data_IF_999392777737
#
_entry.id   IF_999392777737
#
_cell.length_a   1.000
_cell.length_b   1.000
_cell.length_c   1.000
_cell.angle_alpha   90.00
_cell.angle_beta   90.00
_cell.angle_gamma   90.00
#
_symmetry.space_group_name_H-M   'P 1'
#
loop_
_entity.id
_entity.type
_entity.pdbx_description
1 polymer ?
#
# COMPACT_ATOMS: atom_id res chain seq x y z
N UNK A 1 -29.25 25.63 22.34
CA UNK A 1 -27.75 25.32 22.90
C UNK A 1 -27.03 24.30 21.09
N UNK A 2 -26.01 25.73 20.83
CA UNK A 2 -25.88 24.95 19.46
C UNK A 2 -24.93 23.68 19.66
N UNK A 3 -25.22 22.65 19.14
CA UNK A 3 -24.51 21.01 18.98
C UNK A 3 -22.62 21.48 18.82
N UNK A 4 -21.98 20.92 19.41
CA UNK A 4 -20.90 21.43 18.55
C UNK A 4 -20.26 20.10 17.09
N UNK A 5 -20.27 20.96 16.11
CA UNK A 5 -20.09 20.13 14.84
C UNK A 5 -18.87 20.11 14.82
N UNK A 6 -18.41 18.62 14.46
CA UNK A 6 -16.76 18.38 13.63
C UNK A 6 -16.51 19.43 13.36
N UNK A 7 -15.78 20.46 13.25
CA UNK A 7 -15.17 21.18 12.59
C UNK A 7 -13.42 20.37 12.11
N UNK A 8 -13.98 19.89 10.68
CA UNK A 8 -12.19 19.25 10.61
C UNK A 8 -12.15 19.92 9.55
N UNK A 9 -11.02 20.78 10.32
CA UNK A 9 -10.33 22.08 9.42
C UNK A 9 -9.69 21.36 8.14
N UNK A 10 -9.88 20.31 7.70
CA UNK A 10 -8.94 19.91 6.26
C UNK A 10 -10.35 19.50 5.47
N UNK A 11 -10.19 19.61 3.73
CA UNK A 11 -11.64 19.01 3.37
C UNK A 11 -11.26 17.32 3.36
N UNK A 12 -12.68 16.42 3.70
CA UNK A 12 -12.17 15.10 3.74
C UNK A 12 -12.50 14.70 1.86
N UNK A 13 -11.49 13.67 1.85
CA UNK A 13 -11.63 12.90 0.29
C UNK A 13 -13.14 12.42 0.21
N UNK A 14 -13.47 12.62 -1.52
CA UNK A 14 -14.86 11.87 -1.49
C UNK A 14 -15.02 10.74 -1.38
N UNK A 15 -14.06 9.87 -1.51
CA UNK A 15 -14.44 8.32 -0.82
C UNK A 15 -15.05 8.36 0.64
N UNK A 16 -13.76 9.44 1.85
CA UNK A 16 -14.13 9.45 2.72
C UNK A 16 -15.78 9.88 3.11
N UNK A 17 -15.90 11.10 2.38
CA UNK A 17 -17.52 11.72 2.22
C UNK A 17 -18.70 10.35 2.05
N UNK A 18 -18.20 9.71 1.14
CA UNK A 18 -19.16 8.80 0.29
C UNK A 18 -19.40 7.67 1.50
N UNK A 19 -18.13 7.22 2.09
CA UNK A 19 -18.47 6.03 2.97
C UNK A 19 -19.11 6.78 4.34
N UNK A 20 -18.88 8.21 4.69
CA UNK A 20 -20.11 8.47 5.83
C UNK A 20 -21.24 8.60 5.70
N UNK A 21 -21.86 9.06 3.70
CA UNK A 21 -23.26 8.98 3.80
C UNK A 21 -23.56 7.36 4.16
N UNK A 22 -22.70 6.46 3.45
CA UNK A 22 -23.29 5.07 3.41
C UNK A 22 -22.82 4.39 4.61
N UNK A 23 -22.25 4.62 5.38
CA UNK A 23 -22.46 4.38 7.49
C UNK A 23 -23.81 4.71 7.90
N UNK A 24 -23.98 5.92 7.55
CA UNK A 24 -25.28 6.76 7.81
C UNK A 24 -26.70 6.11 7.50
N UNK A 25 -26.42 5.25 5.95
CA UNK A 25 -27.50 4.86 5.92
C UNK A 25 -28.36 3.17 6.48
N UNK A 26 -26.92 2.65 6.65
CA UNK A 26 -26.69 1.45 7.18
C UNK A 26 -26.80 1.28 8.89
N UNK A 27 -26.47 2.87 9.51
CA UNK A 27 -26.56 3.14 10.83
C UNK A 27 -28.18 3.37 11.05
N UNK A 28 -29.13 3.80 10.45
CA UNK A 28 -30.10 4.38 11.03
C UNK A 28 -30.03 6.01 11.64
N UNK A 29 -30.71 5.21 12.68
CA UNK A 29 -30.84 6.36 14.08
C UNK A 29 -29.83 6.59 14.91
N UNK A 30 -29.07 5.19 14.98
CA UNK A 30 -27.58 5.03 15.55
C UNK A 30 -26.62 6.55 15.34
N UNK A 31 -25.94 6.61 16.85
CA UNK A 31 -24.39 6.91 15.91
C UNK A 31 -24.20 6.32 15.52
N UNK A 32 -23.18 6.35 13.89
CA UNK A 32 -21.97 5.72 13.88
C UNK A 32 -20.79 5.26 14.30
N UNK A 33 -20.66 4.20 14.46
CA UNK A 33 -19.25 4.10 15.36
C UNK A 33 -17.88 3.75 14.45
N UNK A 34 -16.81 3.45 15.04
CA UNK A 34 -15.77 3.08 14.19
C UNK A 34 -15.75 2.19 13.24
N UNK A 35 -16.54 1.13 13.48
CA UNK A 35 -16.53 -0.16 12.83
C UNK A 35 -17.35 0.29 11.41
N UNK A 36 -18.53 0.99 12.04
CA UNK A 36 -19.36 1.14 10.79
C UNK A 36 -18.79 2.07 9.60
N UNK A 37 -17.86 3.12 9.93
CA UNK A 37 -17.30 3.75 8.87
C UNK A 37 -15.91 3.04 8.35
N UNK A 38 -15.63 2.19 9.09
CA UNK A 38 -14.13 1.22 8.29
C UNK A 38 -14.89 0.36 7.63
N UNK A 39 -16.21 -0.17 8.09
CA UNK A 39 -16.84 -1.18 6.99
C UNK A 39 -17.03 -0.49 5.68
N UNK A 40 -17.45 0.51 5.99
CA UNK A 40 -18.23 1.53 4.83
C UNK A 40 -17.42 2.53 3.57
N UNK A 41 -15.90 2.10 4.53
CA UNK A 41 -14.54 2.48 3.56
C UNK A 41 -14.11 1.22 2.90
N UNK A 42 -14.40 0.28 3.26
CA UNK A 42 -14.30 -1.51 2.80
C UNK A 42 -15.11 -1.58 1.22
N UNK A 43 -16.09 -0.99 1.78
CA UNK A 43 -17.32 -1.38 0.72
C UNK A 43 -17.06 0.14 -0.74
N UNK A 44 -16.73 1.19 -0.53
CA UNK A 44 -17.11 2.09 -1.13
C UNK A 44 -15.41 2.60 -1.82
N UNK A 45 -14.70 2.23 -1.13
CA UNK A 45 -13.14 2.59 -1.86
C UNK A 45 -12.44 1.04 -2.83
N UNK A 46 -12.74 0.75 -3.94
CA UNK A 46 -12.70 -0.16 -5.17
C UNK A 46 -11.10 0.29 -5.02
N UNK A 47 -10.69 1.41 -4.84
CA UNK A 47 -9.13 1.25 -5.11
C UNK A 47 -8.36 1.05 -4.13
N UNK A 48 -8.34 0.97 -3.14
CA UNK A 48 -7.72 0.46 -2.05
C UNK A 48 -7.45 -1.25 -2.30
N UNK A 49 -6.29 -1.99 -1.40
CA UNK A 49 -5.56 -2.90 -1.32
C UNK A 49 -6.70 -3.60 0.24
N UNK A 50 -7.97 -3.23 0.15
CA UNK A 50 -8.47 -4.26 1.00
C UNK A 50 -8.42 -5.66 0.80
N UNK A 51 -8.71 -6.23 0.07
CA UNK A 51 -8.87 -7.48 -0.13
C UNK A 51 -7.56 -8.19 0.72
N UNK A 52 -6.67 -7.73 1.39
CA UNK A 52 -5.31 -8.67 2.36
C UNK A 52 -5.84 -8.25 3.35
N UNK A 53 -6.17 -7.34 3.91
CA UNK A 53 -7.45 -7.40 4.73
C UNK A 53 -8.02 -8.26 5.13
N UNK A 54 -9.13 -8.34 4.58
CA UNK A 54 -10.54 -9.17 4.05
C UNK A 54 -9.87 -10.80 4.35
N UNK A 55 -9.06 -11.10 3.66
CA UNK A 55 -8.34 -12.20 3.49
C UNK A 55 -7.87 -13.31 4.78
N UNK A 56 -7.30 -11.93 6.07
CA UNK A 56 -7.11 -12.11 7.61
C UNK A 56 -8.68 -11.99 8.41
N UNK A 57 -9.06 -11.24 8.00
CA UNK A 57 -10.44 -10.43 8.99
C UNK A 57 -11.44 -10.72 8.66
N UNK A 58 -12.08 -11.27 7.55
CA UNK A 58 -13.27 -11.43 6.68
C UNK A 58 -13.39 -10.42 6.14
N UNK A 59 -14.43 -10.73 5.24
CA UNK A 59 -14.93 -9.25 4.27
C UNK A 59 -15.80 -8.08 5.05
N UNK A 60 -15.96 -7.20 3.92
CA UNK A 60 -17.06 -6.26 4.92
C UNK A 60 -18.36 -6.44 5.93
N UNK A 61 -18.86 -7.82 5.19
CA UNK A 61 -19.80 -8.22 5.78
C UNK A 61 -19.82 -8.90 6.93
N UNK A 62 -18.83 -10.11 6.48
CA UNK A 62 -18.97 -10.62 7.74
C UNK A 62 -18.19 -9.22 9.05
N UNK A 63 -17.46 -8.61 8.80
CA UNK A 63 -16.84 -7.74 9.96
C UNK A 63 -18.15 -6.64 10.04
N UNK A 64 -19.31 -6.52 9.14
CA UNK A 64 -20.46 -5.89 9.95
C UNK A 64 -21.09 -6.62 10.95
N UNK A 65 -20.77 -7.81 11.01
CA UNK A 65 -21.58 -9.04 11.59
C UNK A 65 -21.34 -9.22 12.55
N UNK A 66 -19.78 -8.56 13.44
CA UNK A 66 -18.94 -8.81 14.47
C UNK A 66 -19.90 -8.01 15.36
N UNK A 67 -19.77 -8.52 16.59
CA UNK A 67 -20.01 -7.36 17.97
C UNK A 67 -18.66 -6.99 18.65
N UNK A 68 -18.19 -5.76 18.44
CA UNK A 68 -17.37 -4.56 18.82
C UNK A 68 -18.53 -3.48 20.00
N UNK A 69 -17.80 -3.08 20.96
CA UNK A 69 -17.79 -2.13 21.52
C UNK A 69 -16.79 -0.57 21.00
N UNK A 70 -17.80 0.51 20.96
CA UNK A 70 -17.07 1.57 20.76
C UNK A 70 -16.34 2.04 22.48
N UNK A 71 -15.32 2.86 22.99
CA UNK A 71 -15.22 2.80 24.02
C UNK A 71 -16.15 4.14 24.73
N UNK A 72 -16.10 5.28 23.63
CA UNK A 72 -17.18 6.32 24.01
C UNK A 72 -18.32 6.85 22.95
N UNK A 73 -19.21 5.98 23.29
CA UNK A 73 -20.67 5.78 22.96
C UNK A 73 -21.38 7.15 22.29
N UNK A 74 -21.05 8.21 22.97
CA UNK A 74 -21.70 9.69 23.54
C UNK A 74 -21.72 9.88 21.70
N UNK A 75 -22.82 11.09 21.61
CA UNK A 75 -23.35 11.60 20.60
C UNK A 75 -23.02 12.77 20.12
N UNK A 76 -22.59 13.48 20.69
CA UNK A 76 -22.29 14.82 21.02
C UNK A 76 -21.75 15.76 19.78
N UNK A 77 -21.04 14.88 19.46
CA UNK A 77 -20.09 14.45 17.90
C UNK A 77 -21.06 15.06 16.75
N UNK A 78 -20.63 15.27 15.71
CA UNK A 78 -21.85 15.89 14.48
C UNK A 78 -20.78 16.27 13.29
N UNK A 79 -21.17 15.53 12.16
CA UNK A 79 -20.50 16.18 11.04
C UNK A 79 -21.34 15.96 9.63
N UNK A 80 -21.74 17.36 9.13
CA UNK A 80 -22.58 17.38 8.18
C UNK A 80 -24.25 17.12 8.62
N UNK A 81 -24.59 16.83 10.18
CA UNK A 81 -25.63 16.16 10.59
C UNK A 81 -25.40 14.72 10.66
N UNK A 82 -24.64 13.93 10.24
CA UNK A 82 -24.40 12.80 10.43
C UNK A 82 -24.00 12.58 12.19
N UNK A 83 -24.63 11.96 13.02
CA UNK A 83 -24.28 11.82 14.47
C UNK A 83 -22.82 10.67 14.26
N UNK A 84 -22.10 10.95 15.06
CA UNK A 84 -20.90 10.12 15.16
C UNK A 84 -20.64 9.56 16.60
N UNK A 85 -20.14 8.09 17.01
CA UNK A 85 -19.49 7.96 18.79
C UNK A 85 -18.30 9.28 18.89
N UNK A 86 -18.59 9.68 20.13
CA UNK A 86 -17.44 10.71 20.26
C UNK A 86 -15.80 9.74 19.91
N UNK A 87 -15.88 8.65 19.64
CA UNK A 87 -14.49 7.61 19.69
C UNK A 87 -14.34 7.52 17.61
N UNK A 88 -15.34 7.85 17.51
CA UNK A 88 -15.26 8.19 15.58
C UNK A 88 -15.09 9.11 15.22
N UNK A 89 -15.58 10.47 16.16
CA UNK A 89 -15.37 12.17 16.15
C UNK A 89 -14.00 12.40 16.23
N UNK A 90 -13.45 11.23 17.35
CA UNK A 90 -11.87 11.34 17.53
C UNK A 90 -10.62 11.18 16.14
N UNK A 91 -11.13 9.52 15.92
CA UNK A 91 -10.76 9.59 14.82
C UNK A 91 -10.67 9.86 13.50
N UNK A 92 -11.76 10.56 13.58
CA UNK A 92 -11.72 11.11 11.97
C UNK A 92 -10.77 13.40 12.28
N UNK A 93 -11.04 13.39 13.73
CA UNK A 93 -9.93 15.02 13.65
C UNK A 93 -8.52 13.78 14.14
N UNK A 94 -7.87 12.82 14.36
CA UNK A 94 -6.66 12.38 14.57
C UNK A 94 -6.02 12.39 12.86
N UNK A 95 -6.91 11.80 12.08
CA UNK A 95 -6.56 11.64 10.59
C UNK A 95 -6.59 12.93 10.19
N UNK A 96 -7.34 13.93 10.18
CA UNK A 96 -6.93 14.68 9.87
C UNK A 96 -6.03 16.03 10.41
N UNK A 97 -5.43 16.36 11.76
CA UNK A 97 -4.36 16.17 12.31
C UNK A 97 -3.02 15.72 11.47
N UNK A 98 -3.06 14.41 11.08
CA UNK A 98 -2.13 13.63 10.87
C UNK A 98 -1.77 14.02 9.20
N UNK A 99 -2.68 14.33 8.62
CA UNK A 99 -2.82 14.67 7.44
C UNK A 99 -2.43 16.40 6.86
N UNK A 100 -2.43 17.08 8.17
CA UNK A 100 -1.90 18.84 8.24
C UNK A 100 -0.56 18.04 8.10
N UNK A 101 -0.16 17.26 9.46
CA UNK A 101 1.43 17.25 9.44
C UNK A 101 1.86 16.63 8.01
N UNK A 102 1.26 16.03 7.26
CA UNK A 102 2.05 15.53 6.00
C UNK A 102 1.97 16.66 4.93
N UNK A 103 1.65 17.93 5.25
CA UNK A 103 1.09 18.46 4.55
C UNK A 103 0.26 18.20 3.38
N UNK A 104 -0.81 17.25 3.57
CA UNK A 104 -1.82 16.70 2.32
C UNK A 104 -2.70 17.71 2.30
N UNK A 105 -3.62 17.70 0.92
CA UNK A 105 -4.63 19.10 0.91
C UNK A 105 -6.15 18.66 1.14
N UNK A 106 -5.86 17.22 1.59
CA UNK A 106 -7.17 16.35 2.28
C UNK A 106 -7.07 15.22 3.04
N UNK A 107 -8.24 14.46 3.58
CA UNK A 107 -8.26 13.36 4.86
C UNK A 107 -8.10 12.25 3.52
N UNK A 108 -7.13 11.64 3.49
CA UNK A 108 -7.06 10.69 2.29
C UNK A 108 -7.34 9.08 3.05
N UNK A 109 -8.42 8.19 2.27
CA UNK A 109 -8.61 7.36 3.23
C UNK A 109 -7.71 6.16 4.09
N UNK A 110 -6.63 6.16 3.60
CA UNK A 110 -5.47 5.45 4.67
C UNK A 110 -5.31 6.44 5.68
N UNK A 111 -5.49 7.79 5.87
CA UNK A 111 -4.94 8.02 6.96
C UNK A 111 -6.15 8.31 7.81
N UNK A 112 -7.70 8.21 7.63
CA UNK A 112 -8.41 7.96 8.46
C UNK A 112 -8.92 6.69 8.56
N UNK A 113 -8.67 5.62 7.63
CA UNK A 113 -8.56 3.53 7.92
C UNK A 113 -7.53 3.98 9.48
N UNK A 114 -6.20 4.37 9.54
CA UNK A 114 -4.96 4.17 10.68
C UNK A 114 -5.92 4.98 11.70
N UNK A 115 -6.59 6.09 11.52
CA UNK A 115 -7.25 6.94 12.32
C UNK A 115 -8.30 5.95 13.45
N UNK A 116 -8.85 5.18 12.50
CA UNK A 116 -9.81 4.55 13.49
C UNK A 116 -9.97 3.23 13.76
N UNK A 117 -8.14 2.75 13.35
CA UNK A 117 -7.90 0.90 14.43
C UNK A 117 -6.81 1.90 15.16
N UNK A 118 -6.18 3.01 14.56
CA UNK A 118 -4.78 3.33 16.00
C UNK A 118 -5.24 2.89 17.29
N UNK A 119 -6.56 2.69 17.32
CA UNK A 119 -6.66 2.43 19.30
C UNK A 119 -6.75 1.44 19.25
N UNK A 120 -6.09 0.03 20.05
CA UNK A 120 -6.54 -1.21 19.94
C UNK A 120 -7.85 -1.44 21.26
N UNK A 121 -8.95 -0.01 21.38
CA UNK A 121 -9.95 -0.17 22.08
C UNK A 121 -10.93 0.35 21.21
N UNK A 122 -10.98 0.58 19.65
CA UNK A 122 -11.65 0.95 18.96
C UNK A 122 -12.69 -0.12 18.61
N UNK A 123 -14.21 0.00 18.41
CA UNK A 123 -14.57 -1.29 17.75
C UNK A 123 -14.29 -1.45 16.12
N UNK A 124 -13.36 -0.66 15.51
CA UNK A 124 -12.82 -1.11 14.35
C UNK A 124 -11.97 -2.03 14.41
N UNK A 125 -10.94 -1.51 15.30
CA UNK A 125 -9.58 -2.83 15.76
C UNK A 125 -9.99 -3.90 16.78
N UNK A 126 -11.13 -3.84 17.23
CA UNK A 126 -11.82 -5.22 18.01
C UNK A 126 -12.10 -5.79 16.86
N UNK A 127 -12.74 -5.59 15.70
CA UNK A 127 -13.32 -6.56 14.74
C UNK A 127 -12.13 -7.06 13.91
N UNK A 128 -11.15 -6.12 13.72
CA UNK A 128 -10.16 -7.09 13.09
C UNK A 128 -9.13 -8.31 14.30
N UNK A 129 -9.16 -7.57 15.20
CA UNK A 129 -8.18 -8.87 16.32
C UNK A 129 -8.52 -10.08 16.16
N UNK A 130 -9.71 -10.81 15.66
CA UNK A 130 -9.18 -12.39 15.80
C UNK A 130 -8.74 -12.80 14.63
N UNK A 131 -8.37 -11.82 13.67
CA UNK A 131 -7.33 -12.64 12.53
C UNK A 131 -6.18 -11.81 12.22
N UNK A 132 -5.36 -10.56 12.97
CA UNK A 132 -4.04 -10.10 13.18
C UNK A 132 -4.13 -9.27 14.79
N UNK A 133 -2.71 -9.03 15.30
CA UNK A 133 -2.15 -8.89 16.10
C UNK A 133 -2.21 -7.14 16.51
N UNK A 134 -2.58 -5.83 17.23
CA UNK A 134 -2.76 -4.73 16.56
C UNK A 134 -1.86 -4.10 16.15
N UNK A 135 -0.42 -4.48 16.47
CA UNK A 135 0.85 -4.19 15.61
C UNK A 135 1.31 -4.49 14.72
N UNK A 136 0.51 -5.62 14.29
CA UNK A 136 0.40 -6.42 12.78
C UNK A 136 -0.44 -5.20 12.20
N UNK A 137 -1.62 -5.37 12.50
CA UNK A 137 -2.75 -4.40 11.72
C UNK A 137 -2.33 -3.15 11.35
N UNK A 138 -1.68 -2.34 12.42
CA UNK A 138 -1.10 -0.69 11.92
C UNK A 138 -0.11 -1.06 10.81
N UNK A 139 0.89 -2.07 11.11
CA UNK A 139 1.86 -2.19 10.01
C UNK A 139 1.39 -2.56 8.70
N UNK A 140 0.26 -3.55 8.54
CA UNK A 140 -0.40 -3.43 7.83
C UNK A 140 -1.29 -2.46 6.66
N UNK A 141 -1.76 -1.88 7.52
CA UNK A 141 -2.61 -1.17 7.02
C UNK A 141 -1.35 0.30 6.43
N UNK A 142 -0.44 0.65 7.58
CA UNK A 142 0.63 1.64 6.70
C UNK A 142 1.26 1.02 5.70
N UNK A 143 1.64 0.01 5.49
CA UNK A 143 2.15 -0.39 4.35
C UNK A 143 1.56 -0.65 3.17
N UNK A 144 -0.18 -0.78 3.26
CA UNK A 144 -1.00 -1.32 1.79
C UNK A 144 -1.88 -0.32 1.54
N UNK A 145 -1.99 0.80 2.70
CA UNK A 145 -2.95 1.94 2.62
C UNK A 145 -2.06 3.23 2.26
N UNK A 146 -1.07 3.62 3.21
CA UNK A 146 -0.07 4.98 2.92
C UNK A 146 0.71 4.49 2.08
N UNK A 147 1.05 3.64 1.38
CA UNK A 147 2.27 3.37 0.48
C UNK A 147 3.89 3.47 1.11
N UNK A 148 3.67 3.68 2.05
CA UNK A 148 4.87 3.75 2.91
C UNK A 148 5.44 2.73 4.16
N UNK A 149 6.12 2.29 4.31
CA UNK A 149 6.67 1.35 5.54
C UNK A 149 7.05 2.16 6.66
N UNK A 150 6.22 1.32 7.93
CA UNK A 150 6.34 2.33 9.31
C UNK A 150 7.99 2.92 9.75
N UNK A 151 8.90 2.30 8.94
CA UNK A 151 9.94 2.18 9.78
C UNK A 151 11.00 4.10 8.89
N UNK A 152 10.05 4.71 8.33
CA UNK A 152 9.78 5.99 7.59
C UNK A 152 9.81 7.21 8.42
N UNK A 153 8.28 7.03 9.05
CA UNK A 153 7.82 7.27 9.84
C UNK A 153 8.27 7.76 11.58
N UNK A 154 8.53 6.47 11.58
CA UNK A 154 9.45 6.76 13.08
C UNK A 154 10.93 7.61 13.34
N UNK A 155 11.66 7.44 11.78
CA UNK A 155 12.41 8.84 11.65
C UNK A 155 11.96 10.06 11.58
N UNK A 156 10.63 10.49 11.01
CA UNK A 156 10.07 12.11 11.00
C UNK A 156 9.32 12.19 12.07
N UNK A 157 8.91 11.12 12.81
CA UNK A 157 8.29 11.22 14.47
C UNK A 157 8.60 11.83 15.27
N UNK A 158 10.63 11.00 15.27
CA UNK A 158 11.68 11.61 16.26
C UNK A 158 11.83 13.36 16.71
N UNK A 159 11.79 13.68 17.62
CA UNK A 159 12.14 15.44 17.52
C UNK A 159 13.74 14.89 17.49
N UNK A 160 14.10 16.28 16.68
CA UNK A 160 15.72 16.13 16.73
C UNK A 160 16.14 15.86 18.34
N UNK A 161 17.23 14.98 18.01
CA UNK A 161 18.13 14.76 19.14
C UNK A 161 19.28 15.59 18.30
N UNK A 162 20.12 16.78 18.46
CA UNK A 162 21.37 16.36 18.50
C UNK A 162 21.71 15.43 18.59
N UNK A 163 23.08 15.34 17.71
CA UNK A 163 24.38 14.79 17.93
C UNK A 163 24.49 14.20 19.34
N UNK A 164 23.95 12.93 19.34
CA UNK A 164 24.85 12.27 20.14
C UNK A 164 25.90 11.18 19.40
N UNK A 165 27.24 11.71 19.32
CA UNK A 165 28.36 10.89 19.06
C UNK A 165 28.17 9.59 19.95
N UNK A 166 27.35 8.68 18.67
CA UNK A 166 27.71 7.13 19.46
C UNK A 166 29.20 6.88 18.79
N UNK A 167 29.93 6.78 19.80
CA UNK A 167 31.33 6.49 19.80
C UNK A 167 31.63 5.26 19.12
N UNK A 168 32.09 5.60 17.48
CA UNK A 168 32.49 4.55 16.84
C UNK A 168 33.46 3.50 17.82
N UNK A 169 33.15 2.27 17.48
CA UNK A 169 34.05 1.07 18.56
C UNK A 169 35.01 0.97 16.87
N UNK A 170 36.24 2.38 16.82
CA UNK A 170 37.57 2.18 16.31
C UNK A 170 38.10 0.62 15.88
N UNK A 171 37.75 -0.19 15.38
CA UNK A 171 38.99 -1.74 15.19
C UNK A 171 38.93 -1.80 13.77
N UNK A 172 40.23 -1.50 13.21
CA UNK A 172 40.68 -1.99 12.26
C UNK A 172 40.20 -2.13 10.54
N UNK A 173 41.25 -1.60 9.85
CA UNK A 173 41.02 -1.89 8.50
C UNK A 173 41.27 -3.53 7.51
N UNK A 174 39.78 -4.12 7.84
CA UNK A 174 39.85 -5.18 6.85
C UNK A 174 38.29 -5.32 6.68
N UNK A 175 38.17 -5.99 5.04
CA UNK A 175 36.82 -6.44 4.10
C UNK A 175 36.22 -7.14 4.92
N UNK A 176 34.93 -6.26 5.55
CA UNK A 176 34.03 -6.76 6.18
C UNK A 176 32.60 -5.98 5.61
N UNK A 177 31.73 -6.70 4.97
CA UNK A 177 30.79 -6.70 3.90
C UNK A 177 29.23 -6.31 4.83
N UNK A 178 28.77 -5.19 4.91
CA UNK A 178 27.44 -5.17 5.92
C UNK A 178 26.82 -6.62 4.85
N UNK A 179 26.50 -7.63 6.42
CA UNK A 179 25.54 -8.35 5.70
C UNK A 179 23.86 -7.65 5.54
N UNK A 180 23.66 -7.18 4.43
CA UNK A 180 21.60 -7.33 4.17
C UNK A 180 21.03 -8.40 4.50
N UNK A 181 19.95 -7.75 5.17
CA UNK A 181 18.46 -8.70 5.33
C UNK A 181 17.44 -8.56 4.24
N UNK A 182 16.76 -9.16 3.31
CA UNK A 182 15.57 -8.93 2.40
C UNK A 182 14.69 -8.21 3.48
N UNK A 183 13.74 -6.64 2.69
CA UNK A 183 13.10 -6.23 3.23
C UNK A 183 11.13 -6.94 3.90
N UNK A 184 11.99 -8.01 3.03
CA UNK A 184 10.29 -9.12 2.98
C UNK A 184 9.98 -10.42 3.90
N UNK A 185 11.13 -10.90 3.60
CA UNK A 185 11.26 -11.61 4.46
C UNK A 185 12.38 -12.04 5.42
N UNK A 186 13.36 -10.90 5.85
CA UNK A 186 14.13 -10.98 6.29
C UNK A 186 15.48 -11.83 5.96
N UNK A 187 15.27 -12.73 4.99
CA UNK A 187 16.41 -13.90 4.25
C UNK A 187 17.62 -13.16 4.11
N UNK A 188 18.49 -13.96 4.32
CA UNK A 188 19.83 -13.38 3.72
C UNK A 188 20.79 -14.34 3.03
N UNK A 189 21.65 -14.00 1.82
CA UNK A 189 22.19 -12.72 1.48
C UNK A 189 21.35 -12.12 1.03
N UNK A 190 21.31 -10.39 1.00
CA UNK A 190 20.29 -9.51 0.56
C UNK A 190 21.05 -8.87 -0.47
N UNK A 191 20.38 -8.23 -1.43
CA UNK A 191 21.05 -7.19 -2.58
C UNK A 191 20.08 -5.65 -2.56
N UNK A 192 21.10 -4.46 -2.30
CA UNK A 192 20.26 -2.99 -2.21
C UNK A 192 20.06 -3.04 -4.10
N UNK A 193 19.12 -3.43 -4.46
CA UNK A 193 18.36 -2.89 -5.77
C UNK A 193 17.40 -2.27 -5.77
N UNK A 194 16.96 -1.47 -6.73
CA UNK A 194 15.37 -0.87 -6.38
C UNK A 194 14.41 -1.26 -8.11
N UNK A 195 13.59 -2.22 -7.95
CA UNK A 195 12.84 -2.58 -9.32
C UNK A 195 12.32 -1.95 -9.87
N UNK A 196 11.90 -1.45 -10.88
CA UNK A 196 10.91 -0.14 -11.03
C UNK A 196 10.07 -1.02 -12.03
N UNK A 197 8.92 -0.36 -12.54
CA UNK A 197 7.98 -0.78 -13.40
C UNK A 197 6.85 0.36 -14.18
N UNK A 198 6.58 -0.19 -15.32
CA UNK A 198 6.11 1.43 -16.03
C UNK A 198 4.59 0.88 -16.03
N UNK A 199 3.34 1.54 -15.89
CA UNK A 199 2.09 1.26 -16.02
C UNK A 199 1.91 2.47 -16.86
N UNK A 200 1.57 2.50 -18.48
CA UNK A 200 1.24 3.50 -19.56
C UNK A 200 -0.34 3.31 -20.24
N UNK A 201 -0.96 3.70 -19.98
CA UNK A 201 -2.09 3.78 -20.81
C UNK A 201 -2.40 5.12 -21.69
N UNK A 202 -2.35 4.70 -22.72
CA UNK A 202 -2.46 5.89 -23.55
C UNK A 202 -2.65 7.77 -22.99
N UNK A 203 -3.41 8.10 -22.00
CA UNK A 203 -3.19 9.21 -21.43
C UNK A 203 -2.99 9.35 -20.03
N UNK A 204 -2.56 7.64 -19.26
CA UNK A 204 -2.28 7.52 -18.01
C UNK A 204 -1.41 6.91 -17.14
N UNK A 205 0.00 7.51 -17.51
CA UNK A 205 1.53 7.05 -17.01
C UNK A 205 1.49 6.58 -15.23
N UNK A 206 2.15 6.07 -14.96
CA UNK A 206 2.55 5.54 -13.46
C UNK A 206 3.50 5.05 -13.70
N UNK A 207 4.61 5.43 -12.66
CA UNK A 207 5.90 4.96 -12.42
C UNK A 207 5.93 4.60 -10.95
N UNK A 208 6.10 2.93 -11.28
CA UNK A 208 5.99 2.41 -9.88
C UNK A 208 7.89 1.73 -9.61
N UNK A 209 7.72 2.09 -8.03
CA UNK A 209 9.07 1.59 -7.48
C UNK A 209 9.22 1.53 -5.97
N UNK A 210 10.06 -0.15 -6.34
CA UNK A 210 10.30 -1.05 -5.49
C UNK A 210 11.54 -0.76 -4.85
N UNK A 211 11.76 -0.10 -3.74
CA UNK A 211 13.12 -0.59 -2.98
C UNK A 211 13.46 -1.74 -2.51
N UNK A 212 14.67 -2.19 -2.40
CA UNK A 212 14.95 -3.34 -1.72
C UNK A 212 15.56 -2.89 -0.31
N UNK A 213 16.15 -3.40 0.44
CA UNK A 213 17.45 -4.93 -0.21
C UNK A 213 16.34 -6.33 -0.81
N UNK A 214 16.57 -6.98 -1.20
CA UNK A 214 15.78 -8.47 -1.38
C UNK A 214 17.29 -9.37 -1.49
N UNK A 215 15.90 -10.63 -0.97
CA UNK A 215 16.96 -12.04 -0.99
C UNK A 215 16.73 -12.08 -2.49
N UNK A 216 17.61 -13.12 -2.96
CA UNK A 216 17.39 -13.99 -4.52
C UNK A 216 15.82 -14.02 -4.52
N UNK A 217 15.31 -14.70 -3.72
CA UNK A 217 13.95 -15.61 -4.37
C UNK A 217 12.49 -14.92 -4.36
N UNK A 218 12.91 -13.66 -3.04
CA UNK A 218 12.12 -12.65 -3.16
C UNK A 218 12.23 -11.31 -4.17
N UNK A 219 13.50 -11.26 -4.69
CA UNK A 219 13.77 -10.48 -6.18
C UNK A 219 13.21 -10.56 -7.11
N UNK A 220 13.60 -11.77 -7.37
CA UNK A 220 12.97 -12.73 -8.44
C UNK A 220 11.41 -12.50 -8.36
N UNK A 221 10.93 -13.20 -7.50
CA UNK A 221 8.70 -12.60 -7.44
C UNK A 221 9.08 -11.59 -7.99
N UNK A 222 9.13 -10.56 -7.54
CA UNK A 222 9.15 -9.25 -7.41
C UNK A 222 9.81 -8.52 -8.51
N UNK A 223 10.75 -9.11 -9.45
CA UNK A 223 11.16 -8.48 -10.75
C UNK A 223 9.79 -9.14 -11.25
N UNK A 224 9.95 -10.91 -11.67
CA UNK A 224 8.70 -10.97 -12.43
C UNK A 224 7.50 -10.82 -12.53
N UNK A 225 7.03 -10.13 -11.14
CA UNK A 225 5.45 -9.93 -11.02
C UNK A 225 5.82 -8.42 -11.65
N UNK A 226 6.64 -7.42 -11.63
CA UNK A 226 6.84 -6.39 -12.21
C UNK A 226 6.96 -6.10 -13.12
N UNK A 227 7.89 -7.00 -13.88
CA UNK A 227 7.60 -7.30 -15.24
C UNK A 227 6.23 -7.22 -16.17
N UNK A 228 5.84 -8.49 -15.91
CA UNK A 228 4.47 -8.60 -16.35
C UNK A 228 3.49 -7.75 -16.22
N UNK A 229 3.27 -7.07 -15.17
CA UNK A 229 2.47 -5.77 -15.48
C UNK A 229 3.19 -5.05 -16.32
N UNK A 230 4.37 -4.48 -16.65
CA UNK A 230 4.48 -3.10 -17.15
C UNK A 230 4.42 -3.80 -18.57
N UNK A 231 4.76 -5.11 -18.82
CA UNK A 231 4.58 -5.15 -20.38
C UNK A 231 3.16 -5.48 -20.41
N UNK A 232 2.30 -5.85 -19.71
CA UNK A 232 0.34 -5.52 -20.53
C UNK A 232 0.26 -4.39 -20.36
N UNK A 233 0.58 -3.36 -19.69
CA UNK A 233 0.70 -2.28 -19.21
C UNK A 233 0.91 -0.81 -20.34
N UNK A 234 2.28 -1.21 -20.71
CA UNK A 234 3.65 -0.06 -20.74
C UNK A 234 3.34 0.39 -22.67
N UNK A 235 2.47 -0.49 -23.38
CA UNK A 235 2.49 -0.67 -24.72
C UNK A 235 1.36 0.10 -25.70
N UNK A 236 1.03 0.60 -24.68
CA UNK A 236 -0.48 1.33 -25.38
C UNK A 236 -0.71 2.94 -25.77
N UNK A 237 0.44 3.64 -25.93
CA UNK A 237 1.31 4.58 -26.38
C UNK A 237 2.25 4.67 -26.90
N UNK A 238 2.77 5.63 -27.85
CA UNK A 238 3.97 5.83 -28.98
C UNK A 238 4.59 6.07 -27.79
N UNK A 239 4.77 6.78 -27.04
CA UNK A 239 5.43 7.90 -25.79
C UNK A 239 5.92 6.36 -24.78
N UNK A 240 4.87 5.81 -24.52
CA UNK A 240 4.35 4.68 -23.35
C UNK A 240 5.33 2.97 -24.08
N UNK A 241 5.61 3.41 -24.96
CA UNK A 241 6.48 2.02 -25.70
C UNK A 241 8.06 2.35 -25.19
N UNK A 242 8.70 3.68 -25.83
CA UNK A 242 9.87 4.04 -25.89
C UNK A 242 10.00 3.97 -24.09
N UNK A 243 8.95 4.35 -23.10
CA UNK A 243 9.85 4.34 -21.87
C UNK A 243 9.89 3.08 -21.27
N UNK A 244 8.67 2.32 -21.37
CA UNK A 244 8.50 0.61 -21.22
C UNK A 244 9.89 0.46 -21.34
N UNK A 245 10.15 0.17 -22.45
CA UNK A 245 11.72 -0.46 -23.03
C UNK A 245 12.79 -0.09 -22.39
N UNK A 246 13.19 1.55 -21.98
CA UNK A 246 14.20 2.27 -21.20
C UNK A 246 14.27 1.44 -19.92
N UNK A 247 12.28 1.71 -19.14
CA UNK A 247 12.43 1.13 -17.53
C UNK A 247 12.69 -0.69 -17.35
N UNK A 248 12.52 -1.55 -19.02
CA UNK A 248 12.64 -2.70 -18.52
C UNK A 248 14.50 -2.99 -18.89
N UNK A 249 14.93 -2.07 -19.48
CA UNK A 249 16.57 -2.06 -19.83
C UNK A 249 17.20 -2.16 -18.60
N UNK A 250 16.76 -0.43 -18.02
CA UNK A 250 17.22 -0.08 -16.61
C UNK A 250 17.12 -1.18 -15.00
N UNK A 251 16.26 -2.38 -15.28
CA UNK A 251 15.76 -3.29 -13.84
C UNK A 251 16.39 -4.88 -14.45
N UNK A 252 17.04 -4.75 -15.88
CA UNK A 252 18.65 -5.58 -15.91
C UNK A 252 19.64 -5.68 -14.81
N UNK A 253 19.78 -4.45 -14.58
CA UNK A 253 20.44 -4.53 -13.70
C UNK A 253 20.60 -4.90 -12.13
N UNK A 254 19.44 -4.90 -11.68
CA UNK A 254 18.73 -5.44 -10.63
C UNK A 254 18.66 -6.90 -10.82
N UNK A 255 17.74 -7.48 -11.76
CA UNK A 255 17.95 -8.53 -12.28
C UNK A 255 19.51 -9.48 -11.89
N UNK A 256 20.71 -8.72 -12.52
CA UNK A 256 21.62 -9.35 -12.41
C UNK A 256 22.49 -9.48 -10.98
N UNK A 257 22.13 -7.98 -10.75
CA UNK A 257 22.46 -8.43 -8.98
C UNK A 257 21.70 -9.61 -8.00
N UNK A 258 20.48 -9.72 -8.16
CA UNK A 258 19.65 -10.65 -7.43
C UNK A 258 19.84 -11.91 -8.12
N UNK A 259 20.25 -12.48 -9.73
CA UNK A 259 20.33 -13.62 -10.06
C UNK A 259 21.67 -13.84 -8.83
N UNK A 260 23.29 -13.32 -9.15
CA UNK A 260 23.95 -13.47 -8.34
C UNK A 260 24.08 -13.55 -7.03
N UNK A 261 22.82 -13.63 -6.27
CA UNK A 261 22.73 -14.19 -5.16
C UNK A 261 22.51 -15.66 -4.44
N UNK A 262 23.21 -16.19 -3.70
CA UNK A 262 22.93 -17.33 -3.35
C UNK A 262 21.50 -17.56 -2.58
N UNK A 263 21.28 -18.55 -2.93
CA UNK A 263 19.80 -19.19 -1.80
C UNK A 263 19.98 -18.17 -0.82
N UNK A 264 18.52 -18.04 -0.29
CA UNK A 264 18.05 -17.62 0.77
C UNK A 264 18.59 -18.62 2.20
N UNK A 265 18.97 -18.27 3.48
CA UNK A 265 19.18 -19.56 4.39
C UNK A 265 18.26 -19.82 5.24
N UNK A 266 18.14 -20.85 5.21
CA UNK A 266 16.79 -21.41 5.86
C UNK A 266 16.77 -21.19 7.72
N UNK A 267 15.62 -20.80 8.39
CA UNK A 267 15.33 -20.45 9.28
C UNK A 267 15.28 -19.08 10.00
N UNK A 268 14.96 -17.98 8.63
CA UNK A 268 14.84 -16.77 9.00
C UNK A 268 13.36 -16.53 9.31
N UNK A 269 12.88 -15.24 10.02
CA UNK A 269 11.80 -15.16 10.60
C UNK A 269 10.45 -15.08 9.50
N UNK A 270 10.70 -14.72 8.19
CA UNK A 270 9.73 -14.65 7.04
C UNK A 270 10.26 -15.91 6.26
N UNK A 271 8.60 -16.17 5.40
CA UNK A 271 8.85 -17.27 4.21
C UNK A 271 9.29 -16.34 3.32
N UNK A 272 10.71 -16.88 2.06
CA UNK A 272 10.78 -16.21 1.09
C UNK A 272 9.48 -16.65 0.09
N UNK A 273 8.99 -15.53 -0.77
CA UNK A 273 8.48 -15.53 -1.74
C UNK A 273 8.94 -16.70 -2.81
N UNK A 274 8.29 -17.06 -3.33
CA UNK A 274 8.01 -18.33 -4.31
C UNK A 274 8.40 -17.56 -5.89
N UNK A 275 9.26 -17.36 -6.40
CA UNK A 275 9.46 -16.96 -7.67
C UNK A 275 9.13 -17.84 -8.58
N UNK A 276 8.70 -19.00 -8.54
CA UNK A 276 7.67 -19.71 -9.36
C UNK A 276 8.50 -19.78 -10.56
N UNK A 277 7.45 -19.88 -11.94
CA UNK A 277 8.32 -20.37 -13.17
C UNK A 277 8.87 -19.05 -13.96
N UNK A 278 9.68 -19.69 -14.79
CA UNK A 278 10.53 -18.64 -14.95
C UNK A 278 9.57 -17.72 -15.72
N UNK A 279 10.40 -15.92 -16.89
CA UNK A 279 9.44 -14.80 -16.62
C UNK A 279 8.39 -15.50 -18.25
N UNK A 280 9.72 -16.38 -19.25
CA UNK A 280 9.14 -16.49 -20.37
C UNK A 280 7.95 -17.84 -20.49
N UNK A 281 7.97 -18.77 -19.44
CA UNK A 281 7.28 -19.68 -19.34
C UNK A 281 5.69 -19.37 -18.19
N UNK A 282 5.39 -17.73 -18.43
CA UNK A 282 4.51 -17.39 -17.67
C UNK A 282 3.05 -17.42 -18.86
N UNK A 283 2.06 -17.41 -18.64
CA UNK A 283 0.85 -17.25 -19.93
C UNK A 283 0.93 -15.13 -19.92
N UNK A 284 1.67 -14.70 -18.97
CA UNK A 284 2.01 -13.36 -18.90
C UNK A 284 3.04 -12.81 -19.94
N UNK A 285 3.74 -13.52 -20.42
CA UNK A 285 4.65 -13.16 -21.46
C UNK A 285 4.64 -13.26 -22.46
N UNK A 286 3.29 -13.15 -23.04
CA UNK A 286 2.59 -13.13 -24.32
C UNK A 286 2.48 -11.82 -24.56
N UNK A 287 2.36 -11.10 -23.49
CA UNK A 287 2.62 -9.24 -24.09
C UNK A 287 3.72 -9.04 -24.01
N UNK A 288 4.61 -10.06 -24.44
CA UNK A 288 6.32 -8.87 -24.64
C UNK A 288 5.73 -9.33 -26.55
N UNK A 289 5.26 -9.81 -27.19
CA UNK A 289 4.30 -9.85 -28.64
C UNK A 289 3.63 -8.82 -28.80
N UNK A 290 3.03 -8.05 -27.56
CA UNK A 290 2.25 -6.43 -28.26
C UNK A 290 2.66 -5.93 -29.09
N UNK A 291 3.51 -4.96 -28.72
CA UNK A 291 4.34 -4.14 -29.18
C UNK A 291 4.78 -4.54 -30.80
N UNK A 292 5.03 -5.83 -30.84
CA UNK A 292 5.62 -6.60 -32.23
C UNK A 292 4.02 -6.56 -33.07
N UNK A 293 2.80 -7.08 -32.57
CA UNK A 293 1.55 -7.12 -32.84
C UNK A 293 0.86 -5.71 -33.49
N UNK A 294 1.26 -4.89 -32.63
CA UNK A 294 0.61 -3.48 -33.01
C UNK A 294 1.30 -3.03 -34.30
N UNK A 295 2.69 -2.88 -34.62
CA UNK A 295 3.39 -2.54 -35.00
C UNK A 295 3.25 -3.34 -36.95
N UNK A 296 3.28 -4.66 -36.75
CA UNK A 296 2.16 -5.22 -37.64
C UNK A 296 1.25 -5.05 -38.49
N UNK A 297 0.13 -4.79 -37.56
CA UNK A 297 -1.22 -4.65 -37.32
C UNK A 297 -1.02 -2.96 -38.51
N UNK A 298 -0.28 -2.24 -37.81
CA UNK A 298 0.06 -0.36 -38.58
C UNK A 298 0.70 -0.64 -39.73
N UNK A 299 1.93 -1.35 -40.06
CA UNK A 299 2.67 -1.43 -41.25
C UNK A 299 2.03 -2.11 -42.25
N UNK A 300 1.79 -3.26 -42.26
CA UNK A 300 1.18 -4.17 -43.05
C UNK A 300 -0.35 -4.52 -43.33
N UNK A 301 -1.18 -4.69 -42.19
CA UNK A 301 -2.48 -4.94 -42.35
C UNK A 301 -3.89 -3.48 -42.53
N UNK A 302 -3.44 -2.56 -42.43
CA UNK A 302 -4.13 -1.23 -42.19
C UNK A 302 -3.54 -0.63 -43.73
N UNK A 303 -2.58 -0.59 -44.49
CA UNK A 303 -2.12 -0.66 -45.60
C UNK A 303 -2.96 -1.38 -46.60
N UNK A 304 -2.93 -2.90 -46.32
CA UNK A 304 -3.28 -3.70 -47.25
C UNK A 304 -5.30 -3.90 -46.91
N UNK A 305 -5.86 -2.95 -46.09
CA UNK A 305 -7.21 -2.66 -45.97
C UNK A 305 -7.77 -1.55 -46.39
N UNK A 306 -6.81 -0.57 -46.61
CA UNK A 306 -6.86 0.97 -47.43
C UNK A 306 -7.49 0.67 -48.96
N UNK A 307 -8.40 0.78 -49.19
CA UNK A 307 -8.43 0.45 -50.81
C UNK A 307 -7.92 2.01 -51.93
#
# INVERSE_FOLDING_TARGET
MSTPSITVDLPLHPTVVNALWHARSAAGSRPIDTRDLFVALMQVDVSGKWSRISLHCGDSDVLAGKVAVDPATGSSSHWEGIRLTDTCAAALRNAARLARRYNLEGVPVGMLAVGLVGDGSTAAAQVLHDGLGHSELVAFLHSDILGTTPQNLERELSPTADEIPHAQPAFGPGPVGRTLYCLHCGATPAAAVTIRSHRGFVLWMQFVRMPGPFCRDCGLATLRRMTIESVWLGWWGPLSLFINAVTLVADMSAHSRIVQLPPPIPGMPGRPMDPGKPLFHRPGAIGFLIPVSIQLLVTVILPLLSP
#
